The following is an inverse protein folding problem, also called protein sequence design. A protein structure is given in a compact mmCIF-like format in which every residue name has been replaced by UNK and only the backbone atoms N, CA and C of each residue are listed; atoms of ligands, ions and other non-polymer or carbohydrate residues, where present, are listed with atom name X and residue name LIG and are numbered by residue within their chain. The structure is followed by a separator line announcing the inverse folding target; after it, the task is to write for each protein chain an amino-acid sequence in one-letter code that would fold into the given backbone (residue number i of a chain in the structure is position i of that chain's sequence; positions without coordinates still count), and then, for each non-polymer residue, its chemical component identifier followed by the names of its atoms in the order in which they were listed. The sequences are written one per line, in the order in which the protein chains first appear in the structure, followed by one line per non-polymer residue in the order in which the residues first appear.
data_IF_665507116019
#
_entry.id   IF_665507116019
#
_cell.length_a   1.000
_cell.length_b   1.000
_cell.length_c   1.000
_cell.angle_alpha   90.00
_cell.angle_beta   90.00
_cell.angle_gamma   90.00
#
_symmetry.space_group_name_H-M   'P 1'
#
loop_
_entity.id
_entity.type
_entity.pdbx_description
1 polymer ?
#
# COMPACT_ATOMS: atom_id res chain seq x y z
N UNK A 1 18.08 9.70 17.64
CA UNK A 1 18.35 11.33 17.23
C UNK A 1 18.31 11.64 15.50
N UNK A 2 16.79 12.33 15.67
CA UNK A 2 16.95 12.21 14.53
C UNK A 2 17.78 13.49 13.46
N UNK A 3 18.16 13.34 12.37
CA UNK A 3 19.09 13.93 11.79
C UNK A 3 18.36 15.38 11.61
N UNK A 4 17.72 15.67 11.75
CA UNK A 4 17.12 17.03 11.69
C UNK A 4 17.33 17.68 12.65
N UNK A 5 17.41 17.34 14.04
CA UNK A 5 18.36 18.01 14.82
C UNK A 5 19.82 18.25 14.94
N UNK A 6 20.32 17.82 14.44
CA UNK A 6 21.55 17.56 13.58
C UNK A 6 22.05 19.04 12.97
N UNK A 7 21.02 18.88 12.04
CA UNK A 7 20.94 19.58 10.73
C UNK A 7 20.45 21.30 11.98
N UNK A 8 19.66 21.44 12.09
CA UNK A 8 18.76 22.81 13.30
C UNK A 8 20.39 23.32 13.93
N UNK A 9 20.25 22.61 14.53
CA UNK A 9 21.34 22.64 15.91
C UNK A 9 23.36 22.98 14.61
N UNK A 10 23.27 22.42 13.62
CA UNK A 10 24.65 23.12 12.76
C UNK A 10 23.91 24.23 11.95
N UNK A 11 23.03 24.53 12.16
CA UNK A 11 22.34 26.01 10.99
C UNK A 11 22.31 27.37 12.33
N UNK A 12 22.09 26.95 13.33
CA UNK A 12 21.96 27.76 14.70
C UNK A 12 23.44 28.09 15.12
N UNK A 13 24.28 26.92 15.08
CA UNK A 13 25.94 27.25 15.51
C UNK A 13 26.28 28.34 14.30
N UNK A 14 25.88 28.07 12.95
CA UNK A 14 26.72 29.30 11.59
C UNK A 14 25.85 30.54 12.01
N UNK A 15 24.58 30.72 12.12
CA UNK A 15 24.23 31.70 12.63
C UNK A 15 24.73 32.35 14.26
N UNK A 16 24.58 31.80 15.34
CA UNK A 16 25.50 32.35 15.88
C UNK A 16 26.97 32.87 15.77
N UNK A 17 27.80 31.89 15.16
CA UNK A 17 28.98 32.46 14.96
C UNK A 17 28.87 33.65 13.87
N UNK A 18 28.35 33.61 12.99
CA UNK A 18 28.15 34.84 12.26
C UNK A 18 27.76 36.20 12.90
N UNK A 19 26.59 35.96 13.81
CA UNK A 19 25.90 36.88 14.86
C UNK A 19 26.97 37.18 15.80
N UNK A 20 27.99 36.25 16.05
CA UNK A 20 29.45 36.77 17.51
C UNK A 20 30.15 37.53 16.31
N UNK A 21 30.51 36.94 15.22
CA UNK A 21 31.71 38.01 14.34
C UNK A 21 30.96 38.90 14.25
N UNK A 22 29.93 39.11 13.45
CA UNK A 22 29.62 40.63 13.46
C UNK A 22 29.41 41.73 14.26
N UNK A 23 29.17 41.51 15.49
CA UNK A 23 28.95 41.94 17.03
C UNK A 23 30.71 42.29 17.14
N UNK A 24 31.86 41.25 17.15
CA UNK A 24 32.75 41.32 17.36
C UNK A 24 33.74 42.22 16.39
N UNK A 25 33.49 42.44 15.11
CA UNK A 25 34.36 43.11 14.30
C UNK A 25 33.47 44.96 14.00
N UNK A 26 32.40 44.88 14.69
CA UNK A 26 31.26 45.78 14.34
C UNK A 26 31.82 47.36 14.76
N UNK A 27 32.20 47.16 16.05
CA UNK A 27 32.76 48.01 17.06
C UNK A 27 34.21 48.61 16.75
N UNK A 28 35.12 47.90 16.37
CA UNK A 28 36.41 48.23 16.16
C UNK A 28 37.33 48.87 14.73
N UNK A 29 36.39 48.40 13.89
CA UNK A 29 37.10 48.33 12.26
C UNK A 29 35.87 49.62 11.24
N UNK A 30 36.45 50.80 11.32
CA UNK A 30 36.35 51.26 9.94
C UNK A 30 36.46 50.75 8.81
N UNK A 31 35.58 49.73 8.29
CA UNK A 31 36.27 48.75 7.33
C UNK A 31 35.78 49.33 5.94
N UNK A 32 37.31 49.36 5.48
CA UNK A 32 37.33 50.06 4.42
C UNK A 32 35.92 49.58 2.85
N UNK A 33 35.65 50.40 2.22
CA UNK A 33 34.45 50.02 1.24
C UNK A 33 34.81 48.28 0.24
N UNK A 34 36.15 48.19 0.03
CA UNK A 34 36.24 46.79 -0.19
C UNK A 34 35.87 45.89 0.69
N UNK A 35 35.71 45.94 1.96
CA UNK A 35 35.94 44.55 3.04
C UNK A 35 34.14 44.37 3.23
N UNK A 36 33.36 45.26 2.82
CA UNK A 36 31.58 44.81 2.37
C UNK A 36 31.28 44.35 1.07
N UNK A 37 32.29 44.11 0.14
CA UNK A 37 32.03 43.71 -0.98
C UNK A 37 32.35 42.15 -0.73
N UNK A 38 33.52 41.80 -0.17
CA UNK A 38 33.62 40.17 0.01
C UNK A 38 32.74 39.78 1.51
N UNK A 39 32.00 40.24 1.83
CA UNK A 39 31.53 39.79 3.12
C UNK A 39 29.83 39.61 2.33
N UNK A 40 29.30 39.91 1.89
CA UNK A 40 28.07 39.87 1.57
C UNK A 40 27.89 38.76 0.29
N UNK A 41 28.73 38.67 -0.48
CA UNK A 41 29.22 37.31 -1.57
C UNK A 41 29.04 35.88 -0.54
N UNK A 42 29.87 36.16 0.25
CA UNK A 42 29.95 34.49 0.98
C UNK A 42 28.69 34.30 1.24
N UNK A 43 28.24 35.39 2.23
CA UNK A 43 26.71 35.25 2.87
C UNK A 43 25.66 34.92 1.29
N UNK A 44 25.77 35.31 0.76
CA UNK A 44 24.92 35.29 -0.54
C UNK A 44 24.20 33.79 -1.03
N UNK A 45 26.34 33.14 -1.35
CA UNK A 45 26.67 31.77 -1.67
C UNK A 45 25.92 31.03 -0.65
N UNK A 46 26.40 31.23 0.63
CA UNK A 46 26.06 30.17 1.87
C UNK A 46 24.48 29.94 1.95
N UNK A 47 23.69 31.34 1.68
CA UNK A 47 22.19 31.20 1.49
C UNK A 47 21.49 30.76 0.20
N UNK A 48 22.04 31.14 -0.89
CA UNK A 48 21.45 30.39 -1.95
C UNK A 48 21.50 29.06 -2.26
N UNK A 49 23.06 27.64 -1.43
CA UNK A 49 23.19 26.32 -1.13
C UNK A 49 21.97 26.13 -0.31
N UNK A 50 21.86 26.35 1.28
CA UNK A 50 21.06 26.51 1.73
C UNK A 50 19.26 26.13 1.19
N UNK A 51 19.46 27.30 0.37
CA UNK A 51 17.91 27.05 -0.05
C UNK A 51 17.76 25.82 -1.28
N UNK A 52 18.54 26.03 -2.11
CA UNK A 52 18.87 24.66 -2.70
C UNK A 52 18.89 23.37 -2.57
N UNK A 53 19.34 23.55 -0.82
CA UNK A 53 19.46 21.98 -0.24
C UNK A 53 17.89 21.66 0.30
N UNK A 54 17.14 22.86 0.82
CA UNK A 54 16.08 22.66 1.51
C UNK A 54 15.28 22.24 0.11
N UNK A 55 14.77 23.05 -0.98
CA UNK A 55 14.23 22.62 -2.40
C UNK A 55 14.08 21.29 -2.58
N UNK A 56 15.54 20.73 -2.68
CA UNK A 56 16.19 19.48 -3.11
C UNK A 56 15.01 18.42 -2.23
N UNK A 57 15.39 18.54 -1.04
CA UNK A 57 14.89 17.34 -0.10
C UNK A 57 13.29 17.52 0.04
N UNK A 58 13.05 18.66 -0.04
CA UNK A 58 11.75 18.99 -0.70
C UNK A 58 10.93 17.89 -1.74
N UNK A 59 11.16 18.42 -2.84
CA UNK A 59 11.40 17.82 -3.65
C UNK A 59 11.53 15.95 -3.76
N UNK A 60 12.38 15.20 -3.47
CA UNK A 60 13.08 14.10 -3.12
C UNK A 60 12.28 13.46 -2.24
N UNK A 61 11.66 14.25 -1.31
CA UNK A 61 10.69 13.89 -0.62
C UNK A 61 9.39 13.52 -1.05
N UNK A 62 8.38 14.67 -1.72
CA UNK A 62 7.61 14.12 -2.72
C UNK A 62 7.54 13.19 -3.71
N UNK A 63 8.96 12.40 -4.49
CA UNK A 63 9.21 11.77 -5.14
C UNK A 63 8.62 10.33 -4.37
N UNK A 64 9.31 10.62 -3.07
CA UNK A 64 9.42 9.08 -2.51
C UNK A 64 8.22 8.94 -1.52
N UNK A 65 6.97 9.94 -1.52
CA UNK A 65 5.84 10.10 -1.31
C UNK A 65 5.04 9.41 -2.31
N UNK A 66 4.96 10.15 -3.49
CA UNK A 66 4.91 9.71 -4.51
C UNK A 66 4.90 8.29 -4.89
N UNK A 67 5.88 7.62 -4.57
CA UNK A 67 6.38 6.28 -5.24
C UNK A 67 6.07 5.62 -4.44
N UNK A 68 5.87 5.92 -2.96
CA UNK A 68 5.02 4.76 -1.61
C UNK A 68 3.54 4.81 -2.07
N UNK A 69 2.71 5.43 -2.86
CA UNK A 69 1.63 5.75 -2.86
C UNK A 69 1.12 5.14 -4.01
N UNK A 70 1.83 5.05 -5.13
CA UNK A 70 1.94 4.42 -6.09
C UNK A 70 2.22 3.12 -5.95
N UNK A 71 2.95 2.50 -5.05
CA UNK A 71 3.17 0.81 -5.28
C UNK A 71 2.06 0.32 -4.09
N UNK A 72 1.45 1.49 -2.93
CA UNK A 72 0.40 0.59 -2.29
C UNK A 72 -0.56 0.71 -3.28
N UNK A 73 -0.97 2.16 -3.67
CA UNK A 73 -2.38 1.45 -5.14
C UNK A 73 -2.47 0.33 -5.78
N UNK A 74 -1.05 0.04 -6.24
CA UNK A 74 -0.72 -0.89 -7.43
C UNK A 74 -1.22 -2.35 -6.27
N UNK A 75 -0.70 -2.19 -5.39
CA UNK A 75 -1.12 -3.58 -4.25
C UNK A 75 -2.29 -3.56 -3.87
N UNK A 76 -2.98 -2.69 -3.45
CA UNK A 76 -4.35 -2.29 -3.20
C UNK A 76 -5.70 -3.14 -4.35
N UNK A 77 -5.22 -2.13 -5.37
CA UNK A 77 -5.94 -2.85 -6.77
C UNK A 77 -5.60 -3.79 -6.71
N UNK A 78 -4.53 -4.86 -7.10
CA UNK A 78 -4.53 -5.94 -6.86
C UNK A 78 -4.91 -7.04 -6.05
N UNK A 79 -5.42 -6.62 -5.06
CA UNK A 79 -6.46 -7.72 -3.92
C UNK A 79 -7.66 -7.15 -3.77
N UNK A 80 -7.95 -6.06 -4.51
CA UNK A 80 -9.56 -5.64 -4.72
C UNK A 80 -9.90 -6.23 -6.15
N UNK A 81 -9.13 -6.85 -6.98
CA UNK A 81 -9.54 -7.49 -8.44
C UNK A 81 -9.45 -8.81 -7.41
N UNK A 82 -8.96 -9.38 -6.73
CA UNK A 82 -8.85 -10.60 -6.55
C UNK A 82 -9.93 -11.07 -5.78
N UNK A 83 -10.65 -9.86 -4.52
CA UNK A 83 -11.90 -9.82 -3.88
C UNK A 83 -13.12 -10.50 -4.42
N UNK A 84 -13.20 -9.32 -5.99
CA UNK A 84 -14.16 -9.34 -7.07
C UNK A 84 -13.81 -10.06 -7.57
N UNK A 85 -12.55 -10.98 -8.10
CA UNK A 85 -12.82 -12.19 -8.42
C UNK A 85 -13.33 -13.74 -7.95
N UNK A 86 -12.86 -14.13 -6.85
CA UNK A 86 -13.52 -14.53 -5.50
C UNK A 86 -15.00 -13.87 -5.90
N UNK A 87 -15.27 -13.16 -5.74
CA UNK A 87 -17.21 -13.08 -5.63
C UNK A 87 -17.95 -13.14 -6.67
N UNK A 88 -17.09 -12.82 -7.95
CA UNK A 88 -17.59 -13.51 -9.16
C UNK A 88 -17.78 -14.81 -9.65
N UNK A 89 -16.51 -15.99 -8.91
CA UNK A 89 -16.52 -16.97 -9.00
C UNK A 89 -17.71 -18.25 -7.97
N UNK A 90 -18.26 -16.96 -6.48
CA UNK A 90 -19.27 -17.33 -6.39
C UNK A 90 -20.89 -17.68 -6.89
N UNK A 91 -20.63 -16.25 -7.34
CA UNK A 91 -22.02 -16.45 -8.39
C UNK A 91 -22.31 -17.68 -9.05
N UNK A 92 -20.97 -18.08 -10.08
CA UNK A 92 -20.39 -19.06 -10.67
C UNK A 92 -21.23 -20.52 -10.31
N UNK A 93 -20.41 -20.81 -8.51
CA UNK A 93 -20.42 -21.87 -7.96
C UNK A 93 -22.12 -21.63 -7.67
N UNK A 94 -22.78 -20.25 -7.14
CA UNK A 94 -24.16 -20.58 -6.88
C UNK A 94 -25.01 -20.93 -7.92
N UNK A 95 -24.64 -20.58 -9.49
CA UNK A 95 -25.23 -20.66 -10.67
C UNK A 95 -25.36 -22.59 -10.63
N UNK A 96 -24.25 -22.99 -10.47
CA UNK A 96 -24.33 -24.89 -10.79
C UNK A 96 -24.82 -25.41 -9.59
N UNK A 97 -24.79 -25.20 -8.46
CA UNK A 97 -25.79 -25.41 -7.41
C UNK A 97 -27.35 -25.55 -7.97
N UNK A 98 -27.70 -24.52 -8.07
CA UNK A 98 -28.92 -23.75 -8.92
C UNK A 98 -28.92 -25.32 -10.08
N UNK A 99 -28.28 -25.40 -10.96
CA UNK A 99 -28.51 -26.48 -12.48
C UNK A 99 -28.37 -27.61 -11.69
N UNK A 100 -27.67 -28.23 -10.54
CA UNK A 100 -27.47 -29.74 -9.57
C UNK A 100 -28.91 -29.81 -9.21
N UNK A 101 -29.82 -28.74 -8.36
CA UNK A 101 -30.69 -28.94 -7.41
C UNK A 101 -31.52 -29.51 -8.73
N UNK A 102 -31.89 -29.04 -10.23
CA UNK A 102 -32.96 -28.69 -10.96
C UNK A 102 -32.91 -30.34 -11.97
N UNK A 103 -31.52 -30.38 -12.03
CA UNK A 103 -30.96 -31.59 -13.46
C UNK A 103 -30.49 -32.74 -12.36
N UNK A 104 -29.96 -32.87 -11.06
CA UNK A 104 -29.35 -33.94 -10.55
C UNK A 104 -27.88 -34.49 -11.10
N UNK A 105 -27.07 -33.66 -12.01
CA UNK A 105 -26.09 -34.01 -12.32
C UNK A 105 -24.81 -32.81 -12.63
N UNK A 106 -24.06 -33.08 -12.26
CA UNK A 106 -22.87 -32.01 -12.63
C UNK A 106 -22.28 -31.83 -14.00
N UNK A 107 -22.88 -31.18 -14.90
CA UNK A 107 -22.22 -30.94 -16.27
C UNK A 107 -21.08 -30.30 -16.38
N UNK A 108 -20.36 -29.52 -15.77
CA UNK A 108 -19.84 -28.25 -15.57
C UNK A 108 -19.02 -28.58 -14.46
N UNK A 109 -17.84 -28.48 -14.15
CA UNK A 109 -16.82 -28.59 -13.28
C UNK A 109 -16.37 -26.86 -12.50
N UNK A 110 -16.39 -27.78 -11.17
CA UNK A 110 -16.67 -26.22 -10.03
C UNK A 110 -15.25 -25.64 -10.37
N UNK A 111 -15.33 -24.28 -10.30
CA UNK A 111 -14.60 -23.11 -10.58
C UNK A 111 -13.34 -23.53 -9.41
N UNK A 112 -11.91 -23.18 -9.77
CA UNK A 112 -10.99 -23.29 -8.67
C UNK A 112 -10.93 -21.76 -7.98
N UNK A 113 -9.84 -22.20 -6.73
CA UNK A 113 -9.37 -20.50 -6.47
C UNK A 113 -8.97 -19.56 -7.42
N UNK A 114 -9.38 -18.42 -7.56
CA UNK A 114 -8.92 -17.09 -8.23
C UNK A 114 -7.10 -17.61 -7.68
N UNK A 115 -5.92 -17.24 -8.99
CA UNK A 115 -4.73 -17.07 -8.51
C UNK A 115 -4.61 -15.55 -8.37
N UNK A 116 -3.72 -15.11 -7.27
CA UNK A 116 -3.06 -14.69 -6.74
C UNK A 116 -2.00 -13.99 -6.69
N UNK A 117 -1.81 -13.19 -7.87
CA UNK A 117 -0.46 -12.52 -8.72
C UNK A 117 0.04 -11.53 -8.04
N UNK A 118 0.96 -11.53 -7.29
CA UNK A 118 1.70 -9.93 -6.79
C UNK A 118 2.53 -9.39 -7.79
N UNK A 119 2.27 -7.80 -7.70
CA UNK A 119 3.36 -7.56 -8.62
C UNK A 119 4.52 -7.39 -8.12
N UNK A 120 5.13 -8.17 -9.17
CA UNK A 120 6.97 -8.07 -9.16
C UNK A 120 7.76 -6.91 -8.89
N UNK A 121 7.41 -5.67 -9.15
CA UNK A 121 7.50 -4.14 -8.90
C UNK A 121 7.39 -3.57 -7.33
N UNK A 122 7.09 -4.52 -6.90
CA UNK A 122 6.11 -4.04 -5.28
C UNK A 122 7.52 -3.97 -4.45
N UNK A 123 8.04 -2.62 -4.39
CA UNK A 123 9.08 -2.24 -3.26
C UNK A 123 8.44 -2.89 -1.70
N UNK A 124 8.51 -3.72 -1.25
CA UNK A 124 8.32 -4.04 -0.13
C UNK A 124 8.57 -3.34 1.55
N UNK A 125 9.88 -2.62 1.17
CA UNK A 125 10.63 -1.41 2.06
C UNK A 125 9.53 -0.24 2.21
N UNK A 126 8.47 -0.28 1.33
CA UNK A 126 7.74 1.33 1.70
C UNK A 126 6.52 0.66 2.26
N UNK A 127 5.74 -0.53 2.55
CA UNK A 127 5.14 -1.04 2.51
C UNK A 127 4.94 -1.16 4.38
N UNK A 128 4.21 -1.37 5.24
CA UNK A 128 4.72 -1.87 6.74
C UNK A 128 4.80 -3.06 6.68
N UNK A 129 5.66 -3.48 7.59
CA UNK A 129 6.29 -5.18 7.70
C UNK A 129 5.28 -5.77 8.26
N UNK A 130 4.07 -5.56 9.17
CA UNK A 130 3.12 -6.47 9.48
C UNK A 130 2.13 -6.39 8.34
N UNK A 131 1.80 -5.54 7.79
CA UNK A 131 0.89 -5.73 6.45
C UNK A 131 1.30 -6.48 5.22
N UNK A 132 2.67 -5.98 4.86
CA UNK A 132 3.34 -7.53 4.22
C UNK A 132 3.57 -8.65 4.61
N UNK A 133 3.38 -8.93 5.85
CA UNK A 133 3.74 -9.93 6.60
C UNK A 133 2.06 -10.88 6.28
N UNK A 134 1.33 -9.94 6.29
CA UNK A 134 -0.19 -10.22 6.19
C UNK A 134 -0.68 -10.62 4.86
N UNK A 135 0.19 -9.96 3.73
CA UNK A 135 -0.17 -10.01 2.27
C UNK A 135 0.80 -11.16 1.98
N UNK A 136 2.16 -11.38 2.31
CA UNK A 136 2.70 -12.37 2.05
C UNK A 136 2.13 -13.79 2.27
N UNK A 137 1.88 -13.87 3.29
CA UNK A 137 0.82 -15.08 3.86
C UNK A 137 -0.13 -15.04 3.13
N UNK A 138 -0.72 -14.84 2.21
CA UNK A 138 -1.96 -14.89 1.43
C UNK A 138 -1.73 -16.27 0.40
N UNK A 139 -0.59 -16.08 -0.56
CA UNK A 139 -0.09 -17.03 -1.09
C UNK A 139 -0.69 -18.54 -0.42
N UNK A 140 0.22 -18.89 0.48
CA UNK A 140 0.16 -20.77 1.04
C UNK A 140 -1.38 -20.49 1.69
N UNK A 141 -2.38 -19.78 2.19
CA UNK A 141 -3.74 -19.67 2.24
C UNK A 141 -4.62 -19.96 1.59
N UNK A 142 -4.43 -19.44 0.41
CA UNK A 142 -4.97 -19.57 -1.12
C UNK A 142 -4.21 -21.34 -1.52
N UNK A 143 -3.72 -21.62 -1.27
CA UNK A 143 -3.13 -23.11 -1.52
C UNK A 143 -3.42 -24.08 -0.84
N UNK A 144 -3.29 -23.18 0.55
CA UNK A 144 -4.23 -24.85 1.33
C UNK A 144 -5.70 -24.46 2.01
N UNK A 145 -6.30 -23.49 1.36
CA UNK A 145 -8.11 -23.31 0.78
C UNK A 145 -8.41 -24.14 -0.82
N UNK A 146 -7.34 -24.17 -1.56
CA UNK A 146 -7.63 -25.23 -2.99
C UNK A 146 -7.90 -26.50 -2.25
N UNK A 147 -6.52 -26.55 -1.30
CA UNK A 147 -6.22 -28.26 -0.94
C UNK A 147 -7.29 -28.88 -0.03
N UNK A 148 -8.06 -27.80 0.44
CA UNK A 148 -9.15 -28.22 1.65
C UNK A 148 -10.29 -28.44 0.41
N UNK A 149 -10.36 -27.53 -1.00
CA UNK A 149 -11.39 -27.64 -1.23
C UNK A 149 -11.02 -29.11 -2.47
N UNK A 150 -10.12 -29.47 -3.17
CA UNK A 150 -10.15 -30.95 -3.61
C UNK A 150 -9.87 -31.81 -2.50
N UNK A 151 -9.57 -31.63 -1.01
CA UNK A 151 -10.24 -32.87 -0.21
C UNK A 151 -11.14 -33.24 -0.37
N UNK A 152 -12.16 -32.43 -0.44
CA UNK A 152 -13.51 -32.37 0.33
C UNK A 152 -14.34 -32.93 -1.42
N UNK A 153 -13.78 -32.59 -2.14
CA UNK A 153 -14.46 -32.62 -3.77
C UNK A 153 -13.93 -34.48 -3.77
N UNK A 154 -13.13 -34.89 -3.44
CA UNK A 154 -12.39 -36.02 -3.76
C UNK A 154 -12.97 -37.03 -2.69
N UNK A 155 -13.24 -36.62 -1.30
CA UNK A 155 -13.67 -38.07 -0.54
C UNK A 155 -15.53 -37.57 -0.03
N UNK A 156 -16.03 -36.37 -0.67
CA UNK A 156 -17.72 -36.21 -0.47
C UNK A 156 -18.30 -35.77 -1.34
N UNK A 157 -17.42 -35.37 -3.16
CA UNK A 157 -17.69 -35.62 -4.41
C UNK A 157 -18.19 -33.98 -4.58
N UNK A 158 -18.92 -33.55 -6.08
CA UNK A 158 -19.04 -32.25 -6.37
C UNK A 158 -19.53 -31.65 -5.50
N UNK A 159 -20.78 -32.02 -4.89
CA UNK A 159 -21.73 -31.18 -4.30
C UNK A 159 -21.30 -30.92 -2.94
N UNK A 160 -20.76 -31.48 -2.23
CA UNK A 160 -20.03 -31.45 -0.97
C UNK A 160 -18.82 -30.14 -1.15
N UNK A 161 -17.65 -30.33 -2.24
CA UNK A 161 -16.99 -29.75 -2.59
C UNK A 161 -17.21 -28.42 -3.14
N UNK A 162 -18.44 -27.64 -4.08
CA UNK A 162 -19.28 -26.81 -4.16
C UNK A 162 -19.35 -26.13 -3.32
N UNK A 163 -20.29 -26.59 -2.19
CA UNK A 163 -20.41 -25.51 -0.60
C UNK A 163 -19.18 -25.57 -0.27
N UNK A 164 -18.21 -26.32 -0.03
CA UNK A 164 -16.67 -26.04 0.69
C UNK A 164 -15.97 -25.22 -0.29
N UNK A 165 -16.25 -25.02 -1.47
CA UNK A 165 -15.18 -24.06 -2.56
C UNK A 165 -16.01 -22.18 -2.30
N UNK A 166 -17.57 -22.14 -2.48
CA UNK A 166 -18.12 -21.36 -1.96
C UNK A 166 -17.82 -20.58 -0.76
N UNK A 167 -17.62 -21.59 0.55
CA UNK A 167 -17.02 -21.39 1.63
C UNK A 167 -16.15 -20.67 1.78
N UNK A 168 -14.91 -21.16 1.22
CA UNK A 168 -13.51 -20.80 1.20
C UNK A 168 -13.19 -19.36 0.45
N UNK A 169 -14.01 -19.49 -0.56
CA UNK A 169 -13.90 -18.33 -1.61
C UNK A 169 -14.30 -16.81 -0.81
N UNK A 170 -15.35 -17.41 0.27
CA UNK A 170 -16.17 -15.99 0.72
C UNK A 170 -15.17 -15.50 1.86
N UNK A 171 -14.86 -16.67 2.62
CA UNK A 171 -13.72 -16.40 3.50
C UNK A 171 -12.28 -15.36 3.29
N UNK A 172 -11.72 -16.09 1.67
CA UNK A 172 -10.64 -15.03 1.44
C UNK A 172 -11.08 -14.23 0.44
N UNK A 173 -12.22 -13.86 -0.28
CA UNK A 173 -12.43 -12.71 -1.02
C UNK A 173 -12.56 -11.31 0.31
N UNK A 174 -13.22 -11.90 1.05
CA UNK A 174 -13.51 -11.37 2.61
C UNK A 174 -12.17 -10.33 3.34
N UNK A 175 -11.14 -11.45 3.26
CA UNK A 175 -10.26 -10.99 4.35
C UNK A 175 -9.19 -10.45 3.37
N UNK A 176 -9.25 -10.42 2.24
CA UNK A 176 -8.22 -10.07 0.70
C UNK A 176 -9.18 -8.34 0.86
N UNK A 177 -9.84 -8.54 0.95
CA UNK A 177 -10.57 -6.99 0.79
C UNK A 177 -10.25 -6.37 1.88
N UNK A 178 -10.17 -6.76 3.30
CA UNK A 178 -10.57 -5.87 4.38
C UNK A 178 -8.43 -5.68 4.47
N UNK A 179 -7.65 -6.52 3.73
CA UNK A 179 -6.65 -6.41 3.70
C UNK A 179 -5.94 -5.13 2.86
N UNK A 180 -6.85 -4.83 1.60
CA UNK A 180 -6.87 -3.93 0.85
C UNK A 180 -6.93 -2.43 1.17
N UNK A 181 -8.52 -3.06 2.05
CA UNK A 181 -8.62 -1.18 2.95
C UNK A 181 -7.21 -1.55 4.04
N UNK A 182 -6.91 -1.72 4.83
CA UNK A 182 -5.60 -1.84 5.80
C UNK A 182 -4.58 -0.65 4.44
N UNK A 183 -4.20 -1.19 3.79
CA UNK A 183 -3.36 -0.82 2.41
C UNK A 183 -3.30 0.74 2.48
N UNK A 184 -4.76 1.24 1.89
CA UNK A 184 -5.48 1.87 1.68
C UNK A 184 -5.15 3.04 2.56
N UNK A 185 -5.69 2.80 3.86
CA UNK A 185 -6.19 3.65 5.16
C UNK A 185 -4.57 3.91 5.38
N UNK A 186 -3.57 2.95 5.78
CA UNK A 186 -2.34 3.31 6.25
C UNK A 186 -1.38 4.61 5.35
N UNK A 187 -1.98 4.57 3.66
CA UNK A 187 -1.27 5.23 2.84
C UNK A 187 -1.62 6.46 2.65
N UNK A 188 -2.97 6.55 3.49
CA UNK A 188 -4.30 7.93 2.66
C UNK A 188 -4.86 7.76 1.87
N UNK A 189 -4.72 7.03 0.84
CA UNK A 189 -5.52 6.32 -0.32
C UNK A 189 -7.17 6.33 0.07
N UNK A 190 -7.49 7.29 -1.21
CA UNK A 190 -9.24 7.18 -0.95
C UNK A 190 -9.68 6.25 -1.23
N UNK A 191 -10.84 5.14 -0.48
CA UNK A 191 -11.55 3.93 -0.28
C UNK A 191 -12.05 4.28 -2.18
N UNK A 192 -11.74 3.03 -2.47
CA UNK A 192 -12.61 2.88 -4.33
C UNK A 192 -13.97 2.25 -3.81
N UNK A 193 -15.09 2.52 -4.11
CA UNK A 193 -16.39 2.21 -4.19
C UNK A 193 -16.71 1.91 -6.05
N UNK A 194 -16.35 0.19 -5.58
CA UNK A 194 -16.67 -0.03 -7.09
C UNK A 194 -18.52 -0.35 -7.37
N UNK A 195 -18.73 0.33 -8.34
CA UNK A 195 -20.12 0.46 -8.69
C UNK A 195 -20.40 -0.44 -9.86
N UNK A 196 -20.63 -1.67 -9.34
CA UNK A 196 -20.62 -2.90 -10.80
C UNK A 196 -22.25 -2.65 -11.39
N UNK A 197 -23.03 -2.02 -11.69
CA UNK A 197 -24.26 -2.00 -11.56
C UNK A 197 -25.29 -1.94 -10.42
N UNK A 198 -26.17 -2.96 -10.28
CA UNK A 198 -27.02 -3.34 -9.41
C UNK A 198 -26.57 -4.86 -8.35
N UNK A 199 -25.18 -4.84 -9.00
CA UNK A 199 -24.67 -6.00 -8.21
C UNK A 199 -23.53 -5.87 -6.66
N UNK A 200 -24.37 -5.49 -5.81
CA UNK A 200 -23.07 -5.39 -4.24
C UNK A 200 -22.43 -6.64 -4.14
N UNK A 201 -21.04 -6.95 -4.98
CA UNK A 201 -20.32 -7.85 -4.65
C UNK A 201 -19.78 -7.96 -3.29
N UNK A 202 -19.98 -6.83 -2.41
CA UNK A 202 -19.25 -7.54 -0.76
C UNK A 202 -20.31 -8.01 0.12
N UNK A 203 -21.71 -7.82 -0.74
CA UNK A 203 -22.53 -8.11 0.15
C UNK A 203 -22.46 -10.45 -0.09
N UNK A 204 -22.28 -10.76 -1.14
CA UNK A 204 -21.57 -11.62 -1.59
C UNK A 204 -20.86 -12.41 -0.91
N UNK A 205 -19.13 -11.74 -0.52
CA UNK A 205 -18.60 -11.85 0.30
C UNK A 205 -19.02 -11.96 2.11
N UNK A 206 -19.86 -11.14 2.64
CA UNK A 206 -20.25 -10.89 4.16
C UNK A 206 -21.56 -12.27 4.78
N UNK A 207 -21.66 -12.63 3.35
CA UNK A 207 -23.07 -13.58 4.28
C UNK A 207 -22.53 -14.82 5.15
N UNK A 208 -21.67 -15.02 5.89
CA UNK A 208 -21.71 -16.38 6.68
C UNK A 208 -21.06 -16.29 7.73
N UNK A 209 -20.71 -14.90 8.88
CA UNK A 209 -19.99 -15.27 10.25
C UNK A 209 -20.93 -15.55 11.51
N UNK A 210 -22.21 -15.94 10.84
CA UNK A 210 -23.31 -15.94 11.98
C UNK A 210 -22.73 -17.02 12.82
#
# INVERSE_FOLDING_TARGET
MSRLKLFLIGCAFIAIVFIAMYMYFGDKYSVSPLGQIFGSGLVAAVFSQLLIFMKERSRDKQIEDRDRKFIALQLAVTLERYAIECAMRINKISDILEEYYQTRSFMVAIPSMPNLTLPDAVEWRWIETALTSEVLSLAPRISFSEGSIQFILDAAGMHSGAEESQRQLKLMGHDVWMLAEKVRMQHKISPQTYVLGQWEFLDTLKKERS
#
